data_IF_310732824271
#
_entry.id   IF_310732824271
#
_cell.length_a   1.000
_cell.length_b   1.000
_cell.length_c   1.000
_cell.angle_alpha   90.00
_cell.angle_beta   90.00
_cell.angle_gamma   90.00
#
_symmetry.space_group_name_H-M   'P 1'
#
loop_
_entity.id
_entity.type
_entity.pdbx_description
1 polymer ?
#
# COMPACT_ATOMS: atom_id res chain seq x y z
N UNK A 1 53.58 -65.10 20.51
CA UNK A 1 53.69 -63.82 19.57
C UNK A 1 52.42 -63.39 18.88
N UNK A 2 51.63 -62.06 19.85
CA UNK A 2 50.56 -62.08 19.62
C UNK A 2 50.13 -61.19 18.47
N UNK A 3 49.58 -60.99 17.98
CA UNK A 3 49.22 -59.73 16.63
C UNK A 3 47.95 -59.23 16.74
N UNK A 4 47.77 -58.40 17.12
CA UNK A 4 46.78 -57.09 17.37
C UNK A 4 45.89 -56.66 16.34
N UNK A 5 44.81 -57.14 16.03
CA UNK A 5 44.00 -56.29 15.13
C UNK A 5 43.00 -55.30 15.70
N UNK A 6 43.71 -53.97 15.21
CA UNK A 6 42.63 -53.21 15.04
C UNK A 6 41.28 -52.75 14.38
N UNK A 7 40.60 -52.87 14.97
CA UNK A 7 39.15 -53.09 14.26
C UNK A 7 38.65 -51.17 14.21
N UNK A 8 38.83 -50.90 12.85
CA UNK A 8 38.40 -49.62 12.86
C UNK A 8 36.80 -49.23 12.11
N UNK A 9 35.92 -48.81 13.34
CA UNK A 9 34.90 -48.64 13.22
C UNK A 9 34.88 -47.07 12.35
N UNK A 10 34.55 -47.69 10.86
CA UNK A 10 33.83 -46.10 10.30
C UNK A 10 32.04 -45.77 10.64
N UNK A 11 32.21 -44.64 11.12
CA UNK A 11 31.13 -43.93 11.49
C UNK A 11 30.08 -42.84 10.35
N UNK A 12 29.35 -43.74 9.67
CA UNK A 12 28.78 -42.95 8.62
C UNK A 12 28.06 -41.86 9.27
N UNK A 13 28.74 -40.35 9.55
CA UNK A 13 27.57 -39.58 9.73
C UNK A 13 26.82 -39.60 8.24
N UNK A 14 25.04 -39.81 8.76
CA UNK A 14 24.18 -39.21 7.69
C UNK A 14 23.83 -38.31 8.06
N UNK A 15 24.34 -37.36 6.94
CA UNK A 15 23.47 -35.76 7.09
C UNK A 15 22.34 -35.71 6.80
N UNK A 16 21.41 -35.70 7.28
CA UNK A 16 19.69 -35.50 7.10
C UNK A 16 19.50 -33.76 6.47
N UNK A 17 19.61 -33.64 5.15
CA UNK A 17 19.06 -32.18 5.08
C UNK A 17 17.63 -32.48 5.21
N UNK A 18 17.14 -31.16 6.46
CA UNK A 18 16.20 -31.12 6.78
C UNK A 18 15.63 -29.93 5.98
N UNK A 19 14.35 -30.39 4.64
CA UNK A 19 14.18 -29.33 4.05
C UNK A 19 13.10 -29.00 4.38
N UNK A 20 13.52 -27.47 5.52
CA UNK A 20 12.09 -26.60 5.69
C UNK A 20 11.21 -26.19 4.67
N UNK A 21 10.23 -26.27 4.75
CA UNK A 21 8.79 -25.92 3.99
C UNK A 21 8.98 -24.18 3.91
N UNK A 22 9.74 -23.79 2.65
CA UNK A 22 9.74 -22.74 2.59
C UNK A 22 7.95 -21.78 2.68
N UNK A 23 8.04 -21.45 3.73
CA UNK A 23 5.96 -20.38 3.85
C UNK A 23 6.36 -19.66 3.20
N UNK A 24 5.64 -19.54 2.04
CA UNK A 24 5.22 -18.70 1.19
C UNK A 24 5.05 -17.09 1.92
N UNK A 25 6.04 -16.22 2.50
CA UNK A 25 5.43 -15.22 3.28
C UNK A 25 4.48 -14.46 2.25
N UNK A 26 3.06 -14.67 2.79
CA UNK A 26 1.78 -13.94 1.57
C UNK A 26 2.31 -12.47 2.45
N UNK A 27 2.85 -11.65 1.27
CA UNK A 27 3.09 -10.13 1.69
C UNK A 27 2.37 -9.45 2.47
N UNK A 28 2.54 -8.96 3.81
CA UNK A 28 1.44 -8.64 4.57
C UNK A 28 0.94 -7.15 3.44
N UNK A 29 -0.91 -7.31 3.04
CA UNK A 29 -1.15 -6.30 2.53
C UNK A 29 -0.51 -4.85 3.14
N UNK A 30 0.17 -4.26 1.75
CA UNK A 30 0.63 -2.75 1.73
C UNK A 30 -0.19 -1.92 2.56
N UNK A 31 -1.16 -1.51 3.58
CA UNK A 31 -1.97 -0.50 3.76
C UNK A 31 -1.32 1.07 3.35
N UNK A 32 -2.19 1.86 2.62
CA UNK A 32 -1.92 3.05 2.47
C UNK A 32 -1.95 3.46 3.65
N UNK A 33 -0.57 4.58 4.36
CA UNK A 33 -0.36 5.32 5.45
C UNK A 33 -1.61 6.13 5.23
N UNK A 34 -2.12 7.02 6.29
CA UNK A 34 -2.87 8.14 6.20
C UNK A 34 -2.13 9.57 6.46
N UNK A 35 -2.34 10.28 5.15
CA UNK A 35 -0.81 11.79 5.62
C UNK A 35 -0.89 12.24 6.97
N UNK A 36 -2.12 12.71 7.20
CA UNK A 36 -2.71 13.32 8.63
C UNK A 36 -2.14 12.73 9.86
N UNK A 37 -2.18 11.38 9.80
CA UNK A 37 -1.84 10.76 11.34
C UNK A 37 -0.28 9.85 10.98
N UNK A 38 -0.02 9.65 10.06
CA UNK A 38 1.22 8.80 9.98
C UNK A 38 2.87 9.84 10.72
N UNK A 39 3.57 9.00 11.34
CA UNK A 39 4.92 9.74 11.99
C UNK A 39 5.52 10.38 11.23
N UNK A 40 6.32 11.54 11.41
CA UNK A 40 7.43 11.90 10.61
C UNK A 40 8.75 11.58 10.00
N UNK A 41 9.26 10.34 11.12
CA UNK A 41 10.05 9.41 10.70
C UNK A 41 9.87 8.59 9.46
N UNK A 42 8.03 7.92 9.90
CA UNK A 42 7.78 7.00 8.49
C UNK A 42 7.66 7.75 7.27
N UNK A 43 7.21 8.92 7.27
CA UNK A 43 7.17 9.71 6.07
C UNK A 43 8.60 10.34 5.65
N UNK A 44 9.57 9.95 6.29
CA UNK A 44 10.74 10.57 5.78
C UNK A 44 11.56 9.48 4.83
N UNK A 45 11.30 7.96 5.67
CA UNK A 45 11.63 6.76 5.16
C UNK A 45 10.94 6.50 4.20
N UNK A 46 9.90 7.12 3.30
CA UNK A 46 9.37 6.73 2.24
C UNK A 46 9.91 7.41 1.18
N UNK A 47 9.55 6.47 -0.40
CA UNK A 47 10.04 7.13 -1.45
C UNK A 47 9.79 8.70 -1.72
N UNK A 48 10.70 9.22 -2.43
CA UNK A 48 11.00 10.69 -2.63
C UNK A 48 10.92 11.69 -1.35
N UNK A 49 10.67 11.19 -0.47
CA UNK A 49 10.34 12.05 0.99
C UNK A 49 12.26 12.35 1.18
N UNK A 50 12.27 13.15 2.62
CA UNK A 50 13.20 13.38 3.35
C UNK A 50 13.13 14.14 4.40
N UNK A 51 13.72 13.98 5.80
CA UNK A 51 13.24 14.89 6.88
C UNK A 51 13.02 16.45 6.51
N UNK A 52 13.22 17.24 5.65
CA UNK A 52 13.07 18.53 5.71
C UNK A 52 11.16 18.00 4.80
N UNK A 53 11.00 17.72 3.83
CA UNK A 53 9.92 17.29 3.34
C UNK A 53 8.87 16.81 4.10
N UNK A 54 9.14 15.70 5.12
CA UNK A 54 8.64 15.26 6.38
C UNK A 54 8.03 16.35 7.47
N UNK A 55 8.90 16.71 8.07
CA UNK A 55 8.61 18.23 8.57
C UNK A 55 7.75 18.97 8.35
N UNK A 56 8.02 19.86 7.24
CA UNK A 56 6.87 20.56 6.57
C UNK A 56 5.72 19.93 6.14
N UNK A 57 5.52 18.24 6.04
CA UNK A 57 4.09 17.95 5.67
C UNK A 57 3.55 17.75 7.18
N UNK A 58 4.74 17.39 8.31
CA UNK A 58 3.95 17.75 9.68
C UNK A 58 2.87 18.37 9.94
N UNK A 59 3.81 19.85 9.24
CA UNK A 59 3.40 21.26 10.10
C UNK A 59 2.68 21.63 9.27
N UNK A 60 2.13 21.35 7.79
CA UNK A 60 0.85 21.80 6.99
C UNK A 60 -0.15 21.03 7.37
N UNK A 61 -0.15 19.95 8.54
CA UNK A 61 -1.81 19.37 8.80
C UNK A 61 -2.48 20.30 9.70
N UNK A 62 -4.05 19.80 9.44
CA UNK A 62 -4.38 18.93 8.77
C UNK A 62 -4.84 18.74 7.51
N UNK A 63 -4.51 18.23 6.27
CA UNK A 63 -4.77 18.18 4.59
C UNK A 63 -6.34 18.40 4.96
N UNK A 64 -7.43 19.10 4.19
CA UNK A 64 -8.75 18.56 4.25
C UNK A 64 -9.27 17.94 3.61
N UNK A 65 -8.06 17.04 2.34
CA UNK A 65 -8.75 16.57 1.30
C UNK A 65 -7.48 16.40 0.64
N UNK A 66 -7.78 15.28 -0.12
CA UNK A 66 -6.31 14.83 -1.61
C UNK A 66 -5.64 15.82 -2.43
N UNK A 67 -6.79 16.84 -2.52
CA UNK A 67 -6.28 17.86 -3.45
C UNK A 67 -5.41 18.75 -2.59
N UNK A 68 -5.59 18.97 -1.70
CA UNK A 68 -4.83 20.21 -0.50
C UNK A 68 -2.85 19.17 -0.62
N UNK A 69 -3.43 17.65 -0.18
CA UNK A 69 -2.35 16.81 -0.11
C UNK A 69 -1.19 16.93 -0.91
N UNK A 70 -2.02 17.18 -2.74
CA UNK A 70 -1.06 17.50 -3.84
C UNK A 70 -0.85 18.16 -4.15
N UNK A 71 -1.52 19.46 -3.85
CA UNK A 71 -0.58 20.99 -4.40
C UNK A 71 0.21 21.03 -3.27
N UNK A 72 0.48 20.73 -2.05
CA UNK A 72 1.53 20.59 -1.48
C UNK A 72 2.59 20.20 -1.44
N UNK A 73 2.51 18.73 -2.20
CA UNK A 73 3.22 18.09 -3.18
C UNK A 73 4.02 18.76 -4.06
N UNK A 74 3.27 19.74 -4.90
CA UNK A 74 3.18 20.04 -6.42
C UNK A 74 4.81 20.53 -6.40
N UNK A 75 5.01 21.37 -5.26
CA UNK A 75 6.63 22.06 -5.83
C UNK A 75 7.70 20.83 -5.27
N UNK A 76 7.24 20.28 -4.68
CA UNK A 76 8.33 19.20 -4.00
C UNK A 76 8.94 17.82 -4.85
N UNK A 77 7.56 17.21 -5.28
CA UNK A 77 8.28 16.47 -6.51
C UNK A 77 7.32 16.21 -7.78
N UNK A 78 7.86 15.40 -8.64
CA UNK A 78 7.63 15.36 -10.01
C UNK A 78 5.71 14.84 -9.86
N UNK A 79 5.28 14.91 -11.07
CA UNK A 79 4.15 14.35 -11.16
C UNK A 79 4.30 12.39 -11.17
N UNK A 80 4.94 11.98 -11.58
CA UNK A 80 5.53 10.47 -11.51
C UNK A 80 4.95 9.91 -10.15
N UNK A 81 6.42 10.69 -9.24
CA UNK A 81 7.12 10.87 -8.24
C UNK A 81 5.34 10.39 -7.37
N UNK A 82 4.49 11.91 -7.86
CA UNK A 82 3.92 11.86 -6.52
C UNK A 82 2.39 10.51 -6.89
N UNK A 83 2.49 10.28 -8.00
CA UNK A 83 1.91 8.74 -8.33
C UNK A 83 2.14 8.11 -7.52
N UNK A 84 3.36 7.64 -7.31
CA UNK A 84 4.09 6.41 -6.81
C UNK A 84 3.78 6.69 -5.63
N UNK A 85 3.93 7.51 -4.91
CA UNK A 85 3.60 7.70 -3.63
C UNK A 85 2.38 7.78 -2.76
N UNK A 86 1.47 7.92 -3.57
CA UNK A 86 0.31 7.79 -3.43
C UNK A 86 -0.16 6.30 -2.71
N UNK A 87 0.64 5.48 -3.49
CA UNK A 87 0.30 4.40 -3.21
C UNK A 87 0.63 3.91 -1.76
N UNK A 88 1.54 4.64 -1.28
CA UNK A 88 2.19 4.44 -0.33
C UNK A 88 1.29 5.53 1.48
N UNK A 89 1.18 6.68 1.56
CA UNK A 89 1.02 7.95 1.59
C UNK A 89 -0.28 8.59 0.81
N UNK A 90 -1.39 8.53 1.70
CA UNK A 90 -2.81 9.27 1.20
C UNK A 90 -3.50 10.12 2.02
N UNK A 91 -3.90 11.04 1.48
CA UNK A 91 -5.46 11.64 2.36
C UNK A 91 -6.58 10.67 2.22
N UNK A 92 -7.10 9.94 2.73
CA UNK A 92 -8.21 9.44 3.03
C UNK A 92 -9.42 10.00 2.22
N UNK A 93 -10.22 10.08 1.07
CA UNK A 93 -11.17 10.45 0.80
C UNK A 93 -12.48 9.91 0.88
N UNK A 94 -13.43 10.62 1.11
CA UNK A 94 -14.75 9.77 1.19
C UNK A 94 -15.39 9.35 0.37
N UNK A 95 -15.95 8.08 0.14
CA UNK A 95 -16.31 7.66 -0.97
C UNK A 95 -17.56 8.27 -1.58
N UNK A 96 -18.22 9.42 -1.08
CA UNK A 96 -19.95 9.85 -1.35
C UNK A 96 -19.58 11.43 -1.42
N UNK A 97 -18.24 11.73 -0.92
CA UNK A 97 -18.55 13.49 -0.92
C UNK A 97 -17.04 13.85 -1.80
N UNK A 98 -16.15 12.80 -2.23
CA UNK A 98 -15.05 13.31 -3.07
C UNK A 98 -15.26 13.76 -4.32
N UNK A 99 -14.62 14.65 -4.15
CA UNK A 99 -14.26 15.26 -6.12
C UNK A 99 -13.73 14.82 -7.32
N UNK A 100 -14.55 14.86 -8.35
CA UNK A 100 -13.82 14.17 -9.57
C UNK A 100 -12.43 14.10 -9.27
N UNK A 101 -11.79 15.01 -8.80
CA UNK A 101 -10.63 16.05 -8.77
C UNK A 101 -9.35 14.86 -8.26
N UNK A 102 -10.17 14.80 -6.89
CA UNK A 102 -10.06 13.81 -5.67
C UNK A 102 -9.88 12.41 -6.06
N UNK A 103 -10.65 12.09 -7.11
CA UNK A 103 -10.88 10.49 -7.37
C UNK A 103 -9.69 10.22 -8.56
N UNK A 104 -10.00 11.49 -9.30
CA UNK A 104 -8.78 11.33 -10.45
C UNK A 104 -7.30 10.98 -10.04
N UNK A 105 -6.91 11.96 -8.86
CA UNK A 105 -5.55 11.24 -7.99
C UNK A 105 -5.39 10.17 -7.58
N UNK A 106 -6.10 9.07 -7.49
CA UNK A 106 -6.18 7.36 -7.03
C UNK A 106 -5.22 7.19 -7.90
N UNK A 107 -4.11 6.40 -8.20
CA UNK A 107 -2.93 5.81 -9.25
C UNK A 107 -3.94 5.04 -10.04
N UNK A 108 -3.97 4.38 -11.21
CA UNK A 108 -4.60 3.81 -11.99
C UNK A 108 -6.07 4.19 -12.63
N UNK A 109 -6.51 5.39 -11.85
CA UNK A 109 -7.84 5.77 -11.50
C UNK A 109 -8.46 6.57 -13.41
N UNK A 110 -8.59 5.75 -14.08
CA UNK A 110 -9.00 6.23 -15.85
C UNK A 110 -10.46 6.90 -15.94
N UNK A 111 -10.36 7.40 -17.02
CA UNK A 111 -11.58 8.81 -16.96
C UNK A 111 -12.84 7.64 -16.97
N UNK A 112 -13.00 6.39 -17.41
CA UNK A 112 -13.90 5.55 -17.18
C UNK A 112 -14.24 5.21 -15.76
N UNK A 113 -13.45 4.85 -14.83
CA UNK A 113 -13.42 4.04 -13.78
C UNK A 113 -14.15 5.62 -12.73
N UNK A 114 -13.69 6.52 -12.93
CA UNK A 114 -13.93 7.90 -12.42
C UNK A 114 -15.42 7.73 -12.74
N UNK A 115 -15.87 8.31 -13.60
CA UNK A 115 -17.38 8.02 -13.86
C UNK A 115 -18.15 7.23 -13.52
N UNK A 116 -17.91 5.84 -13.51
CA UNK A 116 -18.37 4.32 -12.87
C UNK A 116 -18.94 4.89 -11.12
N UNK A 117 -17.56 5.43 -11.03
CA UNK A 117 -17.05 5.53 -9.31
C UNK A 117 -18.44 6.80 -8.86
N UNK A 118 -18.34 8.20 -9.89
CA UNK A 118 -19.24 8.86 -9.56
C UNK A 118 -21.06 8.64 -9.95
N UNK A 119 -20.84 7.42 -10.85
CA UNK A 119 -22.36 7.21 -11.30
C UNK A 119 -23.57 6.56 -10.33
N UNK A 120 -22.77 5.37 -9.23
CA UNK A 120 -22.99 4.87 -8.21
C UNK A 120 -23.53 5.59 -6.98
N UNK A 121 -22.89 6.79 -7.09
CA UNK A 121 -23.28 7.37 -6.04
C UNK A 121 -25.14 8.14 -5.54
N UNK A 122 -24.75 7.93 -4.14
CA UNK A 122 -24.44 7.52 -2.97
C UNK A 122 -24.57 5.92 -2.76
N UNK A 123 -23.26 5.30 -2.00
CA UNK A 123 -23.27 4.06 -2.00
C UNK A 123 -23.61 4.08 -0.33
N UNK A 124 -24.54 2.98 -0.19
CA UNK A 124 -24.92 2.88 0.83
C UNK A 124 -23.78 2.14 1.86
N UNK A 125 -22.81 1.62 1.77
CA UNK A 125 -21.86 0.93 1.96
C UNK A 125 -20.38 0.32 1.42
N UNK A 126 -19.35 0.01 2.10
CA UNK A 126 -18.51 -0.65 1.16
C UNK A 126 -18.85 -1.90 0.33
N UNK A 127 -20.08 -2.58 1.51
CA UNK A 127 -20.44 -3.76 0.18
C UNK A 127 -20.83 -3.45 -0.82
N UNK A 128 -21.96 -2.17 -0.96
CA UNK A 128 -22.19 -1.76 -2.59
C UNK A 128 -21.26 -1.43 -3.35
N UNK A 129 -20.26 -0.42 -2.73
CA UNK A 129 -19.13 -0.15 -3.76
C UNK A 129 -18.27 -1.21 -4.27
N UNK A 130 -18.22 -2.45 -3.18
CA UNK A 130 -17.53 -3.46 -3.70
C UNK A 130 -18.46 -4.28 -5.21
N UNK A 131 -19.33 -4.59 -4.82
CA UNK A 131 -20.29 -5.08 -5.77
C UNK A 131 -20.74 -4.04 -6.94
N UNK A 132 -20.63 -2.91 -7.05
CA UNK A 132 -20.70 -1.92 -8.59
C UNK A 132 -20.10 -1.86 -8.83
N UNK A 133 -18.66 -1.89 -8.56
CA UNK A 133 -17.16 -1.48 -9.09
C UNK A 133 -16.37 -3.14 -9.32
N UNK A 134 -16.85 -4.05 -8.97
CA UNK A 134 -16.71 -5.34 -9.19
C UNK A 134 -17.12 -5.80 -10.73
N UNK A 135 -18.02 -5.11 -11.04
CA UNK A 135 -18.65 -5.16 -12.65
C UNK A 135 -17.90 -4.88 -13.74
N UNK A 136 -16.51 -3.88 -13.23
CA UNK A 136 -15.78 -3.33 -14.81
C UNK A 136 -14.44 -3.59 -13.70
N UNK A 137 -14.02 -4.23 -12.83
CA UNK A 137 -12.44 -4.79 -12.39
C UNK A 137 -12.49 -5.61 -11.48
N UNK A 138 -11.34 -6.59 -11.20
CA UNK A 138 -11.45 -7.76 -10.52
C UNK A 138 -11.42 -7.65 -8.96
N UNK A 139 -11.84 -8.66 -8.65
CA UNK A 139 -11.77 -8.23 -6.73
C UNK A 139 -10.28 -7.59 -6.04
N UNK A 140 -9.47 -8.01 -6.75
CA UNK A 140 -8.01 -7.81 -6.32
C UNK A 140 -7.79 -5.92 -6.65
N UNK A 141 -8.24 -5.33 -7.37
CA UNK A 141 -8.21 -3.79 -7.90
C UNK A 141 -9.17 -3.29 -6.98
N UNK A 142 -10.60 -3.57 -6.61
CA UNK A 142 -11.53 -2.99 -5.93
C UNK A 142 -10.97 -3.09 -4.86
N UNK A 143 -10.03 -4.21 -4.04
CA UNK A 143 -9.60 -4.29 -2.87
C UNK A 143 -8.50 -3.00 -3.01
N UNK A 144 -7.97 -2.50 -3.86
CA UNK A 144 -6.36 -2.29 -4.07
C UNK A 144 -7.34 -0.27 -3.54
N UNK A 145 -8.44 0.20 -4.54
CA UNK A 145 -9.38 1.46 -4.58
C UNK A 145 -9.85 1.33 -3.04
N UNK A 146 -10.21 0.47 -2.50
CA UNK A 146 -10.68 0.49 -0.77
C UNK A 146 -9.56 1.03 -0.11
N UNK A 147 -8.38 0.99 -0.07
CA UNK A 147 -7.57 1.69 0.23
C UNK A 147 -7.17 2.95 0.73
N UNK A 148 -7.43 3.71 -0.21
CA UNK A 148 -7.66 5.30 -0.83
C UNK A 148 -9.23 5.59 -0.02
N UNK A 149 -10.06 5.12 0.22
CA UNK A 149 -11.54 5.45 0.76
C UNK A 149 -11.90 5.47 2.01
N UNK A 150 -12.75 6.26 2.49
CA UNK A 150 -13.29 6.06 3.99
C UNK A 150 -14.72 6.24 3.55
N UNK A 151 -15.71 5.43 4.75
CA UNK A 151 -16.98 5.59 4.30
C UNK A 151 -17.29 6.29 5.84
N UNK A 152 -17.92 6.84 6.24
CA UNK A 152 -18.69 7.57 7.12
C UNK A 152 -19.44 6.79 7.87
#
# INVERSE_FOLDING_TARGET
MTASASRTVAALFALALAATPAVAQVGKPVTVKDANTIAEAEIAALPYMNVEIAKALVAARPFPNATAFDAFLEGKLSKEQRAELYAKLWVHIDLNSASREEIALIPGMGPRMIREFLEYRPYASMAVFRREIGKYVNAKEVGRLERFLRFP
#
